data_IF_988355129527
#
_entry.id   IF_988355129527
#
_cell.length_a   1.000
_cell.length_b   1.000
_cell.length_c   1.000
_cell.angle_alpha   90.00
_cell.angle_beta   90.00
_cell.angle_gamma   90.00
#
_symmetry.space_group_name_H-M   'P 1'
#
loop_
_entity.id
_entity.type
_entity.pdbx_description
1 polymer ?
#
# COMPACT_ATOMS: atom_id res chain seq x y z
N UNK A 1 27.54 -2.66 20.07
CA UNK A 1 26.86 -1.31 18.78
C UNK A 1 27.78 -1.62 17.85
N UNK A 2 26.74 -2.53 16.98
CA UNK A 2 27.12 -2.94 15.54
C UNK A 2 26.20 -2.39 14.52
N UNK A 3 24.73 -1.44 15.08
CA UNK A 3 23.79 -1.63 14.07
C UNK A 3 23.45 -0.80 12.94
N UNK A 4 24.69 0.08 13.25
CA UNK A 4 24.67 1.27 11.65
C UNK A 4 25.45 1.12 10.43
N UNK A 5 25.41 -0.56 10.19
CA UNK A 5 26.23 -0.95 9.00
C UNK A 5 24.88 -1.06 8.18
N UNK A 6 23.89 -1.80 8.69
CA UNK A 6 22.73 -2.42 7.98
C UNK A 6 21.26 -1.58 7.62
N UNK A 7 21.27 -0.73 7.77
CA UNK A 7 20.21 0.67 7.64
C UNK A 7 20.66 0.98 6.29
N UNK A 8 21.83 1.37 5.77
CA UNK A 8 22.19 2.21 4.46
C UNK A 8 21.65 1.05 3.10
N UNK A 9 21.05 1.67 2.37
CA UNK A 9 20.35 0.71 0.78
C UNK A 9 19.08 0.75 1.51
N UNK A 10 18.39 0.33 2.50
CA UNK A 10 17.37 -0.16 3.03
C UNK A 10 16.27 0.53 1.88
N UNK A 11 15.40 0.36 1.52
CA UNK A 11 14.18 0.79 0.49
C UNK A 11 13.51 1.66 2.01
N UNK A 12 13.10 2.97 1.57
CA UNK A 12 12.22 3.46 2.57
C UNK A 12 11.32 4.49 1.24
N UNK A 13 10.04 5.18 1.71
CA UNK A 13 9.06 6.17 1.49
C UNK A 13 9.62 7.02 1.84
N UNK A 14 9.42 8.25 1.09
CA UNK A 14 9.82 9.53 1.62
C UNK A 14 8.61 10.22 0.66
N UNK A 15 7.94 11.42 1.69
CA UNK A 15 7.27 12.40 1.00
C UNK A 15 7.26 12.87 -0.41
N UNK A 16 6.61 13.21 -1.36
CA UNK A 16 6.51 13.12 -2.62
C UNK A 16 5.30 14.66 -2.92
N UNK A 17 5.47 15.82 -3.34
CA UNK A 17 5.07 16.53 -3.96
C UNK A 17 3.86 15.90 -4.91
N UNK A 18 3.89 15.00 -5.54
CA UNK A 18 3.18 14.79 -6.76
C UNK A 18 2.34 13.39 -6.56
N UNK A 19 3.15 12.43 -5.99
CA UNK A 19 2.75 10.85 -5.48
C UNK A 19 2.27 10.78 -4.40
N UNK A 20 2.65 12.15 -3.62
CA UNK A 20 2.22 11.64 -2.32
C UNK A 20 3.58 11.12 -1.27
N UNK A 21 3.69 9.45 -1.57
CA UNK A 21 5.30 9.19 -1.01
C UNK A 21 5.87 8.11 -2.58
N UNK A 22 7.19 8.25 -2.59
CA UNK A 22 7.86 7.98 -3.54
C UNK A 22 9.00 6.54 -2.73
N UNK A 23 9.57 5.83 -2.93
CA UNK A 23 10.11 4.48 -2.85
C UNK A 23 11.59 5.39 -3.07
N UNK A 24 12.57 4.83 -2.01
CA UNK A 24 14.13 5.55 -1.75
C UNK A 24 14.92 4.37 -1.56
N UNK A 25 15.92 4.63 -1.38
CA UNK A 25 17.47 3.99 -0.98
C UNK A 25 17.67 4.92 0.33
N UNK A 26 17.73 4.44 1.29
CA UNK A 26 18.42 5.32 2.57
C UNK A 26 19.78 5.22 2.15
N UNK A 27 20.16 6.33 2.31
CA UNK A 27 21.60 6.76 2.16
C UNK A 27 22.47 7.31 3.40
N UNK A 28 21.75 8.16 4.07
CA UNK A 28 22.78 8.65 5.31
C UNK A 28 21.58 8.81 6.28
N UNK A 29 22.23 9.02 7.85
CA UNK A 29 21.05 9.69 8.63
C UNK A 29 22.25 10.36 9.63
N UNK A 30 21.55 11.81 9.61
CA UNK A 30 21.92 13.04 9.91
C UNK A 30 21.25 12.75 10.94
N UNK A 31 21.94 14.50 11.54
CA UNK A 31 21.23 14.60 13.26
C UNK A 31 19.54 14.77 13.59
N UNK A 32 19.53 15.64 12.47
CA UNK A 32 17.68 16.22 12.21
C UNK A 32 16.87 15.18 10.71
N UNK A 33 17.92 15.50 9.97
CA UNK A 33 17.22 14.67 8.77
C UNK A 33 17.72 13.43 8.17
N UNK A 34 17.06 12.86 7.51
CA UNK A 34 17.95 11.47 6.56
C UNK A 34 18.05 11.89 5.19
N UNK A 35 18.97 11.27 4.96
CA UNK A 35 19.10 11.42 3.04
C UNK A 35 19.14 10.59 2.63
N UNK A 36 17.22 10.29 1.28
CA UNK A 36 17.15 9.42 0.82
C UNK A 36 17.50 10.05 -0.56
N UNK A 37 17.56 8.62 -1.43
CA UNK A 37 17.82 8.60 -2.83
C UNK A 37 16.38 7.78 -3.48
N UNK A 38 15.64 8.65 -4.69
CA UNK A 38 14.54 7.79 -5.26
C UNK A 38 15.39 6.51 -6.30
N UNK A 39 14.61 5.65 -6.00
CA UNK A 39 14.71 4.59 -7.02
C UNK A 39 14.24 5.28 -8.79
N UNK A 40 13.79 6.35 -9.09
CA UNK A 40 13.40 6.59 -10.24
C UNK A 40 14.52 7.95 -10.62
N UNK A 41 15.13 8.48 -10.00
CA UNK A 41 15.68 9.88 -9.72
C UNK A 41 16.65 9.44 -9.03
N UNK A 42 18.28 10.21 -9.10
CA UNK A 42 19.47 9.84 -8.48
C UNK A 42 19.42 11.18 -7.89
N UNK A 43 18.72 12.10 -7.77
CA UNK A 43 18.40 13.27 -6.79
C UNK A 43 18.87 12.99 -5.36
N UNK A 44 19.38 13.29 -4.50
CA UNK A 44 19.08 13.07 -3.33
C UNK A 44 18.12 14.00 -2.28
N UNK A 45 17.67 13.49 -1.48
CA UNK A 45 16.43 14.38 -1.06
C UNK A 45 16.46 14.23 0.37
N UNK A 46 16.40 15.12 1.01
CA UNK A 46 16.33 15.66 2.43
C UNK A 46 15.17 15.68 3.30
N UNK A 47 14.56 14.40 3.96
CA UNK A 47 13.22 13.91 5.03
C UNK A 47 13.68 14.02 6.21
N UNK A 48 12.72 14.35 7.11
CA UNK A 48 12.20 14.15 8.97
C UNK A 48 12.39 12.71 8.67
N UNK A 49 12.67 12.19 9.92
CA UNK A 49 12.51 10.95 10.10
C UNK A 49 11.11 10.80 10.67
N UNK A 50 9.88 11.78 10.52
CA UNK A 50 8.50 11.26 11.06
C UNK A 50 8.61 11.30 10.12
N UNK A 51 8.85 12.05 8.60
CA UNK A 51 8.04 11.41 7.34
C UNK A 51 8.54 10.67 6.75
N UNK A 52 9.81 9.32 7.05
CA UNK A 52 9.75 8.29 6.14
C UNK A 52 9.41 7.21 6.99
N UNK A 53 9.23 6.73 6.25
CA UNK A 53 8.27 5.06 6.58
C UNK A 53 9.06 3.99 5.65
N UNK A 54 9.18 2.81 6.83
CA UNK A 54 9.78 1.99 6.32
C UNK A 54 8.81 1.38 5.16
N UNK A 55 9.79 0.59 3.86
CA UNK A 55 9.27 0.00 2.82
C UNK A 55 9.39 -1.61 3.09
N UNK A 56 8.63 -2.94 2.41
CA UNK A 56 8.85 -3.46 1.79
C UNK A 56 9.45 -3.73 0.71
N UNK A 57 10.48 -5.05 0.66
CA UNK A 57 11.36 -5.63 -0.45
C UNK A 57 10.56 -6.08 -1.95
N UNK A 58 9.47 -6.71 -1.71
CA UNK A 58 8.67 -6.77 -3.21
C UNK A 58 7.81 -5.85 -3.03
N UNK A 59 8.19 -4.94 -4.08
CA UNK A 59 7.51 -3.55 -4.44
C UNK A 59 5.83 -3.72 -5.09
N UNK A 60 6.11 -5.45 -5.68
CA UNK A 60 4.87 -5.87 -6.50
C UNK A 60 3.61 -6.94 -5.21
N UNK A 61 4.12 -6.94 -4.17
CA UNK A 61 3.46 -7.85 -3.62
C UNK A 61 1.62 -6.68 -3.38
N UNK A 62 0.64 -7.05 -2.99
CA UNK A 62 0.00 -7.10 -2.82
C UNK A 62 -1.57 -7.39 -1.65
N UNK A 63 -1.75 -7.25 -0.86
CA UNK A 63 -2.47 -7.78 0.06
C UNK A 63 -4.41 -7.16 0.40
N UNK A 64 -4.98 -8.82 0.40
CA UNK A 64 -6.83 -8.36 0.10
C UNK A 64 -7.13 -6.91 1.41
N UNK A 65 -6.50 -7.35 2.56
CA UNK A 65 -6.51 -6.75 3.79
C UNK A 65 -4.99 -6.01 4.21
N UNK A 66 -5.40 -4.81 4.70
CA UNK A 66 -4.04 -3.56 4.72
C UNK A 66 -3.32 -3.75 6.20
N UNK A 67 -4.50 -4.87 7.20
CA UNK A 67 -3.95 -4.85 8.38
C UNK A 67 -3.06 -6.82 7.85
N UNK A 68 -2.81 -6.77 6.95
CA UNK A 68 -1.86 -7.46 6.68
C UNK A 68 -0.43 -7.16 6.16
N UNK A 69 -0.32 -6.05 6.13
CA UNK A 69 0.89 -5.40 5.23
C UNK A 69 1.71 -5.23 6.26
N UNK A 70 3.27 -5.81 5.57
CA UNK A 70 4.36 -5.98 6.81
C UNK A 70 4.77 -4.82 7.75
N UNK A 71 4.83 -3.49 6.94
CA UNK A 71 4.59 -2.51 7.87
C UNK A 71 3.38 -1.85 7.59
N UNK A 72 2.28 -1.50 8.31
CA UNK A 72 1.22 -0.65 8.29
C UNK A 72 1.04 1.30 8.60
N UNK A 73 1.37 1.82 7.40
CA UNK A 73 1.72 3.02 7.72
C UNK A 73 1.16 4.13 6.26
N UNK A 74 1.25 5.04 6.39
CA UNK A 74 -0.01 6.00 5.14
C UNK A 74 1.02 5.27 3.72
N UNK A 75 1.95 5.28 3.72
CA UNK A 75 2.96 5.35 2.56
C UNK A 75 2.21 3.32 2.24
N UNK A 76 2.68 2.49 2.66
CA UNK A 76 2.62 1.55 2.44
C UNK A 76 0.73 0.68 2.01
N UNK A 77 0.10 1.81 2.92
CA UNK A 77 -1.32 1.45 2.12
C UNK A 77 -1.84 2.03 1.25
N UNK A 78 -1.11 3.49 0.85
CA UNK A 78 -1.43 3.91 -0.22
C UNK A 78 -0.64 3.32 -1.68
N UNK A 79 0.58 2.59 -1.44
CA UNK A 79 1.06 2.17 -2.43
C UNK A 79 0.10 0.49 -3.21
N UNK A 80 -0.30 -0.01 -1.38
CA UNK A 80 -1.19 -1.17 -2.01
C UNK A 80 -2.50 -0.94 -2.46
N UNK A 81 -3.51 0.09 -2.01
CA UNK A 81 -3.65 0.73 -2.90
C UNK A 81 -3.83 0.57 -4.23
N UNK A 82 -2.92 1.50 -4.41
CA UNK A 82 -2.34 1.83 -6.17
C UNK A 82 -2.09 0.53 -7.12
N UNK A 83 -1.20 -0.34 -6.53
CA UNK A 83 -0.86 -1.95 -6.96
C UNK A 83 -2.40 -2.33 -7.40
N UNK A 84 -3.57 -2.62 -6.31
CA UNK A 84 -4.27 -2.98 -6.27
C UNK A 84 -5.46 -2.83 -7.52
N UNK A 85 -5.92 -1.23 -7.78
CA UNK A 85 -6.34 -0.40 -8.68
C UNK A 85 -5.97 -0.87 -9.73
N UNK A 86 -4.88 -0.79 -9.86
CA UNK A 86 -3.67 -0.90 -11.38
C UNK A 86 -4.06 -2.56 -12.36
N UNK A 87 -4.16 -3.34 -11.05
CA UNK A 87 -4.87 -4.66 -11.21
C UNK A 87 -6.57 -4.87 -11.36
N UNK A 88 -7.21 -3.88 -11.31
CA UNK A 88 -8.98 -3.16 -11.39
C UNK A 88 -9.56 -4.08 -10.32
N UNK A 89 -8.71 -3.83 -9.02
CA UNK A 89 -9.41 -4.66 -7.93
C UNK A 89 -9.68 -3.71 -6.97
N UNK A 90 -10.51 -2.77 -7.09
CA UNK A 90 -11.32 -1.73 -6.58
C UNK A 90 -11.45 -1.34 -5.18
N UNK A 91 -11.65 -2.88 -4.82
CA UNK A 91 -11.74 -3.06 -2.95
C UNK A 91 -10.70 -3.40 -2.47
N UNK A 92 -10.31 -3.23 -1.38
CA UNK A 92 -9.61 -3.40 -0.14
C UNK A 92 -10.31 -3.23 1.52
N UNK A 93 -9.96 -4.32 2.16
CA UNK A 93 -9.93 -4.15 3.62
C UNK A 93 -9.30 -3.26 4.29
N UNK A 94 -10.07 -2.71 5.38
CA UNK A 94 -9.10 -2.46 6.78
C UNK A 94 -9.70 -3.05 8.09
N UNK A 95 -8.93 -4.17 8.12
CA UNK A 95 -10.24 -5.23 8.93
C UNK A 95 -11.70 -5.08 8.52
N UNK A 96 -12.37 -4.61 9.14
CA UNK A 96 -14.12 -4.50 9.16
C UNK A 96 -14.62 -3.38 8.20
N UNK A 97 -13.46 -2.41 8.09
CA UNK A 97 -13.78 -1.14 6.72
C UNK A 97 -13.12 -1.89 5.54
N UNK A 98 -13.77 -1.26 4.64
CA UNK A 98 -13.77 -1.50 3.15
C UNK A 98 -13.43 -0.35 2.35
N UNK A 99 -12.16 -0.17 1.80
CA UNK A 99 -11.57 0.89 0.71
C UNK A 99 -12.25 0.72 -0.56
N UNK A 100 -12.81 1.70 -1.19
CA UNK A 100 -13.36 1.58 -2.10
C UNK A 100 -12.94 2.65 -3.42
N UNK A 101 -12.70 2.37 -4.60
CA UNK A 101 -11.83 3.51 -5.59
C UNK A 101 -12.33 2.88 -6.85
N UNK A 102 -12.70 4.92 -6.70
CA UNK A 102 -13.96 4.62 -8.24
C UNK A 102 -13.10 4.19 -8.95
N UNK A 103 -13.32 3.23 -10.16
CA UNK A 103 -12.85 2.32 -11.49
C UNK A 103 -12.32 3.53 -12.57
N UNK A 104 -13.84 4.65 -12.34
CA UNK A 104 -13.99 5.30 -13.48
C UNK A 104 -14.08 4.52 -15.03
N UNK A 105 -14.12 3.37 -15.10
CA UNK A 105 -14.37 2.08 -15.89
C UNK A 105 -15.88 1.12 -16.02
N UNK A 106 -16.33 0.46 -16.84
CA UNK A 106 -16.90 -0.82 -15.96
C UNK A 106 -15.53 -2.01 -15.83
N UNK A 107 -15.83 -2.69 -14.99
CA UNK A 107 -14.77 -3.65 -15.04
C UNK A 107 -15.90 -5.01 -15.08
N UNK A 108 -15.62 -5.95 -15.74
CA UNK A 108 -16.29 -6.75 -16.41
C UNK A 108 -16.54 -8.06 -14.60
N UNK A 109 -17.77 -8.58 -14.76
CA UNK A 109 -18.39 -9.54 -13.57
C UNK A 109 -18.23 -8.52 -12.13
N UNK A 110 -18.04 -7.52 -11.82
CA UNK A 110 -17.32 -6.95 -10.47
C UNK A 110 -19.38 -6.88 -10.44
N UNK A 111 -20.29 -6.64 -10.62
CA UNK A 111 -21.93 -6.75 -9.53
C UNK A 111 -22.95 -7.83 -10.40
N UNK A 112 -21.89 -8.89 -10.81
CA UNK A 112 -22.60 -9.86 -11.51
C UNK A 112 -23.38 -10.34 -10.60
N UNK A 113 -24.91 -11.28 -10.92
CA UNK A 113 -25.67 -12.14 -9.67
C UNK A 113 -24.85 -13.53 -9.55
N UNK A 114 -24.14 -13.78 -10.24
CA UNK A 114 -23.25 -14.42 -9.79
C UNK A 114 -22.06 -14.58 -8.76
N UNK A 115 -21.41 -13.41 -9.22
CA UNK A 115 -20.90 -12.88 -7.87
C UNK A 115 -21.85 -12.29 -6.31
N UNK A 116 -22.75 -11.61 -6.69
CA UNK A 116 -23.54 -11.87 -5.49
C UNK A 116 -23.92 -13.47 -4.87
N UNK A 117 -24.43 -14.17 -5.68
CA UNK A 117 -24.61 -15.59 -4.67
C UNK A 117 -23.22 -16.07 -4.39
N UNK A 118 -22.24 -15.90 -4.82
CA UNK A 118 -20.68 -16.15 -4.24
C UNK A 118 -20.39 -15.50 -2.91
N UNK A 119 -20.85 -14.67 -2.54
CA UNK A 119 -20.73 -13.57 -1.20
C UNK A 119 -21.77 -13.83 -0.18
N UNK A 120 -23.01 -14.38 -0.56
CA UNK A 120 -23.86 -14.64 0.01
C UNK A 120 -23.74 -15.60 1.24
N UNK A 121 -24.22 -15.25 2.14
CA UNK A 121 -23.41 -16.06 3.77
C UNK A 121 -22.38 -15.83 3.94
N UNK A 122 -21.23 -15.26 3.06
CA UNK A 122 -19.96 -15.97 3.90
C UNK A 122 -19.18 -14.88 4.59
N UNK A 123 -19.07 -15.37 5.48
CA UNK A 123 -17.69 -14.20 6.59
C UNK A 123 -16.60 -13.39 5.35
N UNK A 124 -16.62 -12.26 6.14
CA UNK A 124 -15.44 -11.48 5.92
C UNK A 124 -14.64 -11.89 5.97
N UNK A 125 -13.28 -11.64 4.70
CA UNK A 125 -12.16 -11.62 4.77
C UNK A 125 -11.88 -13.38 4.43
N UNK A 126 -13.04 -13.90 4.26
CA UNK A 126 -12.97 -15.63 3.34
C UNK A 126 -13.02 -15.54 1.85
N UNK A 127 -13.64 -14.23 1.32
CA UNK A 127 -13.68 -13.95 0.02
C UNK A 127 -12.62 -12.54 -0.27
N UNK A 128 -12.28 -12.32 -1.41
CA UNK A 128 -11.73 -11.23 -1.48
C UNK A 128 -12.57 -9.57 -1.29
N UNK A 129 -11.66 -8.67 -1.30
CA UNK A 129 -12.46 -7.46 -0.99
C UNK A 129 -14.06 -7.30 -1.58
N UNK A 130 -14.83 -6.98 -1.48
CA UNK A 130 -15.94 -6.90 -2.15
C UNK A 130 -17.49 -5.89 -1.33
N UNK A 131 -17.81 -5.19 -2.11
CA UNK A 131 -19.10 -4.66 -1.36
C UNK A 131 -20.41 -5.83 -0.76
N UNK A 132 -20.24 -6.92 -1.65
CA UNK A 132 -21.01 -7.65 -0.96
C UNK A 132 -20.53 -8.70 0.03
N UNK A 133 -19.33 -8.80 0.02
CA UNK A 133 -19.42 -9.06 1.56
C UNK A 133 -19.44 -8.39 3.09
N UNK A 134 -19.93 -6.97 2.63
CA UNK A 134 -20.23 -5.91 3.72
C UNK A 134 -21.31 -5.61 3.68
N UNK A 135 -22.16 -5.64 2.81
CA UNK A 135 -23.87 -5.65 2.50
C UNK A 135 -24.08 -6.95 2.98
N UNK A 136 -24.94 -7.24 3.81
CA UNK A 136 -25.70 -8.75 4.04
C UNK A 136 -26.37 -8.49 3.21
N UNK A 137 -26.40 -9.21 1.73
CA UNK A 137 -27.34 -9.85 0.88
C UNK A 137 -27.89 -11.22 1.47
#
# INVERSE_FOLDING_TARGET
MNGTRETFGRLVWAPDSKDGFKLCKLRDIGRETMSVEPIDDKLVISARYDEIFPAEEDQKKNVDDNCSLMYLNEATLLNNCRLRYAQKQIYTYVANILISINPYEQIPDLYSSTKIQKYQGRSIGTLPPHVFAIGKC
#
